data_IF_889725896236
#
_entry.id   IF_889725896236
#
_cell.length_a   1.000
_cell.length_b   1.000
_cell.length_c   1.000
_cell.angle_alpha   90.00
_cell.angle_beta   90.00
_cell.angle_gamma   90.00
#
_symmetry.space_group_name_H-M   'P 1'
#
loop_
_entity.id
_entity.type
_entity.pdbx_description
1 polymer ?
#
# COMPACT_ATOMS: atom_id res chain seq x y z
N UNK A 1 -18.81 7.16 8.57
CA UNK A 1 -19.04 7.15 6.96
C UNK A 1 -20.10 6.09 6.85
N UNK A 2 -20.65 6.16 6.17
CA UNK A 2 -21.65 5.06 5.68
C UNK A 2 -21.39 3.68 4.26
N UNK A 3 -21.15 3.07 5.17
CA UNK A 3 -20.86 2.01 3.91
C UNK A 3 -21.97 1.09 3.01
N UNK A 4 -21.85 1.44 1.60
CA UNK A 4 -22.54 1.23 0.46
C UNK A 4 -22.61 -0.20 0.27
N UNK A 5 -23.27 -1.13 0.99
CA UNK A 5 -23.64 -2.92 0.45
C UNK A 5 -23.79 -2.80 -0.50
N UNK A 6 -23.90 -3.83 -1.50
CA UNK A 6 -24.86 -4.27 -2.55
C UNK A 6 -26.44 -4.21 -2.47
N UNK A 7 -26.60 -4.62 -1.02
CA UNK A 7 -27.88 -4.77 -0.60
C UNK A 7 -28.59 -3.26 -0.46
N UNK A 8 -27.80 -2.29 0.28
CA UNK A 8 -27.83 -0.92 0.36
C UNK A 8 -28.16 0.06 -1.09
N UNK A 9 -27.50 -0.61 -2.07
CA UNK A 9 -26.80 -0.16 -3.30
C UNK A 9 -28.61 -0.32 -3.81
N UNK A 10 -28.81 -1.89 -3.82
CA UNK A 10 -30.11 -2.55 -4.61
C UNK A 10 -31.43 -1.59 -4.06
N UNK A 11 -31.41 -1.47 -3.02
CA UNK A 11 -32.41 -0.49 -2.05
C UNK A 11 -32.47 0.84 -2.51
N UNK A 12 -31.40 1.40 -3.10
CA UNK A 12 -31.05 3.10 -2.98
C UNK A 12 -31.65 3.38 -4.98
N UNK A 13 -31.36 2.20 -5.55
CA UNK A 13 -32.20 2.03 -7.10
C UNK A 13 -31.44 3.10 -7.75
N UNK A 14 -29.98 2.96 -8.26
CA UNK A 14 -29.65 4.21 -8.89
C UNK A 14 -29.62 3.85 -10.37
N UNK A 15 -29.92 4.48 -11.03
CA UNK A 15 -29.81 4.55 -12.49
C UNK A 15 -28.28 3.93 -13.11
N UNK A 16 -27.25 4.50 -12.56
CA UNK A 16 -25.77 4.38 -12.93
C UNK A 16 -25.21 4.17 -11.07
N UNK A 17 -24.86 3.34 -10.94
CA UNK A 17 -23.58 2.90 -9.84
C UNK A 17 -22.37 2.95 -10.62
N UNK A 18 -21.26 3.97 -9.84
CA UNK A 18 -19.62 4.28 -10.20
C UNK A 18 -18.63 3.78 -8.94
N UNK A 19 -18.19 2.80 -8.71
CA UNK A 19 -17.51 2.00 -7.77
C UNK A 19 -15.89 2.59 -8.15
N UNK A 20 -15.81 3.62 -6.82
CA UNK A 20 -14.58 4.16 -6.86
C UNK A 20 -13.80 4.06 -5.21
N UNK A 21 -14.08 3.05 -4.80
CA UNK A 21 -13.71 2.60 -3.37
C UNK A 21 -12.10 2.45 -3.23
N UNK A 22 -10.95 2.82 -4.62
CA UNK A 22 -9.54 2.46 -4.32
C UNK A 22 -9.10 1.27 -4.92
N UNK A 23 -8.24 1.26 -4.36
CA UNK A 23 -7.66 -0.40 -4.59
C UNK A 23 -6.71 -0.55 -2.76
N UNK A 24 -6.00 -1.66 -2.53
CA UNK A 24 -5.57 -2.39 -1.41
C UNK A 24 -3.98 -3.08 -1.79
N UNK A 25 -3.42 -2.79 -1.12
CA UNK A 25 -1.97 -3.53 -1.09
C UNK A 25 -2.22 -4.82 -1.12
N UNK A 26 -0.87 -4.94 -2.29
CA UNK A 26 -0.71 -6.35 -2.83
C UNK A 26 0.28 -6.96 -1.89
N UNK A 27 -0.15 -8.34 -0.55
CA UNK A 27 0.49 -8.72 -0.35
C UNK A 27 0.80 -10.09 0.09
N UNK A 28 2.29 -10.05 -0.40
CA UNK A 28 2.87 -11.33 -1.26
C UNK A 28 3.13 -12.92 0.05
N UNK A 29 3.16 -13.93 -0.29
CA UNK A 29 2.80 -15.15 0.49
C UNK A 29 4.28 -15.47 1.13
N UNK A 30 4.91 -14.64 1.47
CA UNK A 30 6.28 -15.13 1.92
C UNK A 30 6.60 -15.03 3.43
N UNK A 31 7.56 -15.78 4.02
CA UNK A 31 7.61 -16.02 5.24
C UNK A 31 7.88 -14.63 6.01
N UNK A 32 7.75 -14.43 7.30
CA UNK A 32 7.92 -13.05 7.96
C UNK A 32 6.98 -11.80 7.06
N UNK A 33 5.80 -12.09 6.48
CA UNK A 33 5.29 -11.14 6.22
C UNK A 33 4.58 -10.02 6.83
N UNK A 34 4.12 -10.44 7.95
CA UNK A 34 3.20 -10.43 9.01
C UNK A 34 4.14 -9.76 10.62
N UNK A 35 6.05 -9.83 9.85
CA UNK A 35 6.58 -9.20 10.93
C UNK A 35 6.74 -7.70 11.42
N UNK A 36 6.82 -7.18 12.32
CA UNK A 36 6.87 -6.03 13.07
C UNK A 36 7.63 -4.57 12.51
N UNK A 37 8.04 -5.61 11.80
CA UNK A 37 9.17 -4.12 10.80
C UNK A 37 8.83 -4.44 9.12
N UNK A 38 7.41 -4.79 8.80
CA UNK A 38 6.88 -5.18 7.65
C UNK A 38 5.57 -3.65 7.42
N UNK A 39 5.96 -2.74 6.98
CA UNK A 39 4.37 -1.25 6.43
C UNK A 39 4.51 -1.67 5.28
N UNK A 40 3.16 -1.50 5.07
CA UNK A 40 2.48 -0.72 3.70
C UNK A 40 2.96 0.23 3.31
N UNK A 41 2.80 0.62 1.82
CA UNK A 41 2.56 1.86 1.59
C UNK A 41 2.03 2.87 1.66
N UNK A 42 0.80 2.59 2.13
CA UNK A 42 -0.60 3.11 2.63
C UNK A 42 -0.55 3.39 4.10
N UNK A 43 0.80 2.83 5.02
CA UNK A 43 0.39 2.84 6.34
C UNK A 43 1.55 3.84 6.90
N UNK A 44 2.40 4.01 5.83
CA UNK A 44 4.04 4.68 5.96
C UNK A 44 3.66 5.93 6.24
N UNK A 45 2.67 6.71 5.84
CA UNK A 45 2.64 8.13 6.83
C UNK A 45 2.41 7.89 7.94
N UNK A 46 1.37 7.39 8.29
CA UNK A 46 1.28 7.08 9.84
C UNK A 46 1.92 6.40 10.70
N UNK A 47 3.01 5.63 10.28
CA UNK A 47 4.08 4.76 10.62
C UNK A 47 5.63 5.13 10.51
N UNK A 48 5.85 6.34 9.99
CA UNK A 48 7.47 6.98 9.28
C UNK A 48 8.21 6.70 10.70
N UNK A 49 7.64 7.53 11.70
CA UNK A 49 8.42 7.27 12.37
C UNK A 49 9.52 5.91 13.16
N UNK A 50 8.90 4.94 12.49
CA UNK A 50 8.58 3.83 12.97
C UNK A 50 10.34 2.91 12.11
N UNK A 51 10.53 3.60 10.65
CA UNK A 51 10.96 3.55 9.40
C UNK A 51 12.77 3.43 10.15
N UNK A 52 13.30 2.49 10.20
CA UNK A 52 15.37 2.19 10.64
C UNK A 52 15.56 3.00 9.19
N UNK A 53 17.09 3.37 9.72
CA UNK A 53 18.24 3.56 8.55
C UNK A 53 18.05 2.89 7.42
N UNK A 54 17.94 1.89 7.66
CA UNK A 54 18.13 1.20 6.19
C UNK A 54 16.86 0.14 6.17
N UNK A 55 16.19 0.06 4.57
CA UNK A 55 14.95 -0.03 4.66
C UNK A 55 14.75 -0.62 3.37
N UNK A 56 14.11 -1.79 2.79
CA UNK A 56 13.65 -2.63 1.65
C UNK A 56 12.37 -2.02 1.21
N UNK A 57 12.35 -1.50 -0.19
CA UNK A 57 10.86 -1.65 -0.86
C UNK A 57 11.04 -2.99 -1.66
N UNK A 58 9.84 -3.44 -1.48
CA UNK A 58 9.04 -4.66 -2.31
C UNK A 58 8.21 -4.16 -3.13
N UNK A 59 8.92 -4.20 -4.31
CA UNK A 59 7.90 -3.79 -5.66
C UNK A 59 8.78 -2.17 -6.13
N UNK A 60 8.95 -2.57 -7.54
CA UNK A 60 9.63 -1.12 -8.04
C UNK A 60 8.19 -0.64 -8.99
N UNK A 61 7.26 -0.99 -8.84
CA UNK A 61 6.01 -0.57 -9.94
C UNK A 61 5.95 1.26 -9.61
N UNK A 62 4.68 1.93 -9.64
CA UNK A 62 5.12 3.28 -9.49
C UNK A 62 5.01 3.85 -8.25
N UNK A 63 3.87 3.17 -6.93
CA UNK A 63 3.52 3.52 -5.77
C UNK A 63 5.27 3.17 -4.85
N UNK A 64 5.96 1.91 -5.42
CA UNK A 64 7.31 1.34 -4.61
C UNK A 64 8.62 2.39 -5.13
N UNK A 65 8.27 3.30 -6.62
CA UNK A 65 9.59 4.04 -6.61
C UNK A 65 9.20 5.36 -6.34
N UNK A 66 7.83 5.69 -5.77
CA UNK A 66 7.99 6.82 -5.07
C UNK A 66 7.97 7.00 -3.97
N UNK A 67 7.47 5.68 -2.88
CA UNK A 67 7.56 5.52 -1.77
C UNK A 67 9.54 5.92 -1.53
N UNK A 68 9.88 5.04 -2.17
CA UNK A 68 11.34 5.07 -2.31
C UNK A 68 12.03 5.90 -2.14
N UNK A 69 11.84 6.75 -3.10
CA UNK A 69 12.14 8.28 -3.25
C UNK A 69 12.15 9.66 -1.97
N UNK A 70 10.62 9.26 -1.48
CA UNK A 70 10.33 9.73 0.03
C UNK A 70 10.93 9.20 0.59
N UNK A 71 11.56 7.93 1.14
CA UNK A 71 12.08 7.42 2.11
C UNK A 71 13.71 8.33 1.90
N UNK A 72 14.02 8.31 0.91
CA UNK A 72 15.72 8.32 0.14
C UNK A 72 16.19 10.21 0.58
N UNK A 73 14.58 10.71 0.17
CA UNK A 73 14.97 12.21 0.65
C UNK A 73 14.72 12.69 1.97
N UNK A 74 13.85 11.82 2.85
CA UNK A 74 14.21 11.28 4.39
C UNK A 74 15.72 10.94 4.69
N UNK A 75 16.83 11.16 4.08
CA UNK A 75 17.74 10.37 4.53
C UNK A 75 18.06 8.78 4.54
N UNK A 76 17.02 7.92 3.94
CA UNK A 76 16.90 6.11 4.68
C UNK A 76 18.17 6.11 3.69
N UNK A 77 18.83 5.14 4.03
CA UNK A 77 19.56 3.92 2.77
C UNK A 77 18.36 3.10 2.23
N UNK A 78 18.09 3.09 1.44
CA UNK A 78 16.71 2.45 0.47
C UNK A 78 17.23 1.34 -0.41
N UNK A 79 16.54 -0.07 -0.61
CA UNK A 79 17.07 -0.90 -1.49
C UNK A 79 16.00 -1.13 -1.83
N UNK A 80 15.20 -1.26 -3.29
CA UNK A 80 14.65 -1.63 -4.40
C UNK A 80 15.04 -2.73 -4.47
N UNK A 81 13.57 -3.63 -4.58
CA UNK A 81 13.15 -5.04 -4.87
C UNK A 81 12.09 -5.37 -5.81
N UNK A 82 12.85 -5.95 -7.04
CA UNK A 82 11.52 -6.32 -7.72
C UNK A 82 11.62 -7.93 -8.12
N UNK A 83 10.64 -8.13 -7.99
CA UNK A 83 10.29 -9.51 -8.39
C UNK A 83 10.05 -10.08 -9.80
N UNK A 84 11.09 -10.50 -10.49
CA UNK A 84 10.92 -10.63 -12.09
C UNK A 84 9.78 -11.55 -12.56
N UNK A 85 8.64 -11.23 -13.04
CA UNK A 85 7.82 -11.97 -13.29
C UNK A 85 6.45 -11.89 -12.94
N UNK A 86 6.05 -10.55 -12.11
CA UNK A 86 4.93 -9.90 -11.60
C UNK A 86 3.60 -9.77 -13.13
#
# INVERSE_FOLDING_TARGET
ETEVTPELAAQIGPDVLIVAVGAEPIIPPIPGIDGKNVITANALPNQYNKVGQRVIVLGGGLVGCETALYLALGNREVTVIEVKGS
#
